data_IF_720445326875
#
_entry.id   IF_720445326875
#
_cell.length_a   1.000
_cell.length_b   1.000
_cell.length_c   1.000
_cell.angle_alpha   90.00
_cell.angle_beta   90.00
_cell.angle_gamma   90.00
#
_symmetry.space_group_name_H-M   'P 1'
#
loop_
_entity.id
_entity.type
_entity.pdbx_description
1 polymer ?
#
# COMPACT_ATOMS: atom_id res chain seq x y z
N UNK A 1 59.69 20.46 -24.17
CA UNK A 1 59.94 21.02 -22.93
C UNK A 1 58.40 21.56 -22.31
N UNK A 2 58.64 21.33 -20.93
CA UNK A 2 58.35 21.97 -19.87
C UNK A 2 56.52 22.84 -20.10
N UNK A 3 55.64 22.15 -18.97
CA UNK A 3 54.84 22.96 -18.77
C UNK A 3 55.07 23.94 -17.57
N UNK A 4 54.41 24.65 -16.96
CA UNK A 4 52.64 25.08 -16.97
C UNK A 4 53.02 26.55 -16.99
N UNK A 5 51.14 27.16 -16.54
CA UNK A 5 50.24 27.19 -15.87
C UNK A 5 48.78 27.40 -16.18
N UNK A 6 47.87 27.31 -16.04
CA UNK A 6 46.72 27.58 -14.63
C UNK A 6 45.79 28.57 -14.82
N UNK A 7 44.45 28.35 -14.89
CA UNK A 7 43.32 28.59 -13.97
C UNK A 7 42.03 29.06 -14.55
N UNK A 8 41.28 28.60 -14.65
CA UNK A 8 40.00 29.32 -14.76
C UNK A 8 38.93 28.75 -15.47
N UNK A 9 38.05 27.69 -14.54
CA UNK A 9 36.59 28.55 -14.45
C UNK A 9 35.72 27.15 -15.30
N UNK A 10 35.32 26.03 -14.79
CA UNK A 10 33.48 25.70 -14.53
C UNK A 10 33.58 24.79 -15.80
N UNK A 11 33.69 23.06 -15.75
CA UNK A 11 33.30 21.68 -16.62
C UNK A 11 31.87 21.58 -15.46
N UNK A 12 30.46 21.95 -16.03
CA UNK A 12 29.72 21.51 -15.54
C UNK A 12 29.45 19.97 -15.43
N UNK A 13 29.58 19.21 -13.88
CA UNK A 13 28.12 18.61 -13.57
C UNK A 13 27.42 17.77 -14.76
N UNK A 14 27.73 16.94 -15.26
CA UNK A 14 27.28 16.08 -15.75
C UNK A 14 27.67 14.64 -15.52
N UNK A 15 27.90 14.04 -13.92
CA UNK A 15 28.08 12.89 -14.14
C UNK A 15 26.72 12.66 -12.70
N UNK A 16 25.67 12.71 -12.65
CA UNK A 16 24.59 12.35 -12.29
C UNK A 16 24.95 11.01 -11.50
N UNK A 17 25.68 10.76 -10.43
CA UNK A 17 25.68 9.43 -9.56
C UNK A 17 24.24 9.56 -9.20
N UNK A 18 23.84 8.39 -10.20
CA UNK A 18 22.38 8.16 -9.48
C UNK A 18 22.61 7.19 -8.35
N UNK A 19 22.78 7.69 -7.05
CA UNK A 19 22.16 7.12 -5.66
C UNK A 19 21.20 7.51 -5.81
N UNK A 20 20.15 5.68 -5.93
CA UNK A 20 19.23 5.89 -5.23
C UNK A 20 19.40 5.76 -4.24
N UNK A 21 17.90 6.36 -3.26
CA UNK A 21 17.70 6.08 -2.05
C UNK A 21 17.89 5.52 -1.45
N UNK A 22 19.27 5.47 -0.32
CA UNK A 22 19.53 4.16 0.65
C UNK A 22 18.53 2.98 0.92
N UNK A 23 18.93 2.42 -0.20
CA UNK A 23 18.19 0.69 0.21
C UNK A 23 18.70 0.43 2.06
N UNK A 24 17.76 0.46 2.81
CA UNK A 24 17.53 0.25 3.74
C UNK A 24 17.74 -1.30 3.96
N UNK A 25 19.02 -1.60 3.95
CA UNK A 25 19.13 -3.22 3.75
C UNK A 25 18.05 -3.84 4.80
N UNK A 26 17.40 -4.82 4.08
CA UNK A 26 16.64 -5.86 4.98
C UNK A 26 17.99 -6.40 5.69
N UNK A 27 17.40 -6.27 6.85
CA UNK A 27 18.68 -7.12 7.97
C UNK A 27 19.20 -8.47 6.97
N UNK A 28 20.41 -8.29 6.71
CA UNK A 28 20.64 -10.09 6.16
C UNK A 28 20.37 -10.52 7.10
N UNK A 29 19.67 -11.78 6.04
CA UNK A 29 18.82 -12.88 6.83
C UNK A 29 19.59 -13.12 8.00
N UNK A 30 18.86 -13.00 9.01
CA UNK A 30 19.80 -13.20 10.19
C UNK A 30 19.70 -15.31 10.25
N UNK A 31 20.74 -16.00 10.24
CA UNK A 31 20.63 -17.48 10.28
C UNK A 31 19.47 -17.67 11.33
N UNK A 32 18.57 -18.07 11.55
CA UNK A 32 17.48 -18.67 11.93
C UNK A 32 17.85 -18.83 13.33
N UNK A 33 17.73 -18.38 14.34
CA UNK A 33 17.84 -18.69 15.42
C UNK A 33 18.29 -20.45 15.73
N UNK A 34 19.53 -20.96 15.69
CA UNK A 34 19.31 -22.76 15.74
C UNK A 34 18.45 -23.27 17.11
N UNK A 35 18.23 -22.28 17.81
CA UNK A 35 17.06 -22.45 19.10
C UNK A 35 15.92 -21.96 17.72
N UNK A 36 15.02 -23.03 17.05
CA UNK A 36 14.07 -23.13 17.29
C UNK A 36 13.42 -23.48 18.49
N UNK A 37 12.82 -22.33 19.05
CA UNK A 37 11.85 -22.07 20.41
C UNK A 37 11.14 -23.51 20.00
N UNK A 38 12.02 -24.47 21.37
CA UNK A 38 10.86 -25.44 21.41
C UNK A 38 10.25 -25.11 23.21
N UNK A 39 9.35 -24.44 22.82
CA UNK A 39 8.02 -23.63 23.39
C UNK A 39 7.62 -25.14 24.01
N UNK A 40 7.34 -25.31 25.14
CA UNK A 40 6.89 -26.97 25.62
C UNK A 40 5.34 -26.83 25.00
N UNK A 41 4.88 -27.76 24.26
CA UNK A 41 3.58 -27.90 23.95
C UNK A 41 2.49 -27.88 24.63
N UNK A 42 2.13 -26.81 25.28
CA UNK A 42 1.11 -26.12 26.14
C UNK A 42 -0.33 -26.30 25.65
N UNK A 43 -0.56 -27.36 26.55
CA UNK A 43 -2.38 -27.42 26.99
C UNK A 43 -3.07 -26.27 26.58
N UNK A 44 -3.74 -26.10 25.65
CA UNK A 44 -5.15 -24.94 25.45
C UNK A 44 -6.25 -24.83 25.92
N UNK A 45 -6.84 -25.74 25.85
CA UNK A 45 -8.06 -26.67 26.04
C UNK A 45 -8.15 -27.80 26.58
N UNK A 46 -9.27 -28.04 26.94
CA UNK A 46 -9.45 -29.32 27.22
C UNK A 46 -11.21 -29.45 26.81
N UNK A 47 -10.79 -30.83 25.44
CA UNK A 47 -12.13 -31.22 24.82
C UNK A 47 -12.71 -32.59 25.46
N UNK A 48 -14.06 -32.88 26.03
CA UNK A 48 -14.59 -34.15 26.64
C UNK A 48 -13.33 -34.81 27.68
N UNK A 49 -13.11 -34.07 28.29
CA UNK A 49 -11.54 -33.55 29.59
C UNK A 49 -10.28 -34.52 28.76
N UNK A 50 -10.32 -34.33 27.33
CA UNK A 50 -8.97 -34.75 26.60
C UNK A 50 -8.42 -33.49 26.89
N UNK A 51 -6.87 -33.50 26.82
CA UNK A 51 -6.37 -31.88 26.77
C UNK A 51 -5.93 -32.10 25.22
N UNK A 52 -6.07 -30.63 24.78
CA UNK A 52 -5.32 -30.14 23.84
C UNK A 52 -4.27 -29.61 23.79
N UNK A 53 -3.40 -30.06 22.83
CA UNK A 53 -2.20 -29.69 22.88
C UNK A 53 -2.25 -27.91 21.48
N UNK A 54 -1.35 -27.00 21.65
CA UNK A 54 -1.18 -26.56 20.70
C UNK A 54 -0.72 -27.02 19.59
N UNK A 55 0.59 -27.72 19.47
CA UNK A 55 0.72 -28.55 17.90
C UNK A 55 -0.37 -29.37 17.69
N UNK A 56 -1.26 -30.21 18.28
CA UNK A 56 -2.26 -30.86 17.85
C UNK A 56 -3.79 -29.41 17.14
N UNK A 57 -3.64 -28.45 17.58
CA UNK A 57 -4.30 -27.32 17.05
C UNK A 57 -3.42 -26.61 15.65
N UNK A 58 -2.27 -26.34 15.82
CA UNK A 58 -1.61 -25.57 14.79
C UNK A 58 -1.93 -26.98 13.58
N UNK A 59 -1.50 -28.18 13.66
CA UNK A 59 -1.33 -29.12 12.83
C UNK A 59 -3.00 -29.63 12.30
N UNK A 60 -3.77 -29.34 13.15
CA UNK A 60 -5.71 -29.46 12.56
C UNK A 60 -5.72 -28.13 12.08
N UNK A 61 -5.46 -26.95 11.85
CA UNK A 61 -5.55 -25.56 11.49
C UNK A 61 -4.77 -25.51 10.01
N UNK A 62 -3.20 -26.22 9.79
CA UNK A 62 -2.50 -26.60 8.92
C UNK A 62 -3.66 -27.31 7.43
N UNK A 63 -3.46 -28.36 8.59
CA UNK A 63 -5.14 -29.48 7.57
C UNK A 63 -5.99 -28.96 6.98
N UNK A 64 -6.48 -28.00 7.67
CA UNK A 64 -8.11 -27.43 7.06
C UNK A 64 -7.77 -26.10 6.15
N UNK A 65 -6.48 -25.93 6.35
CA UNK A 65 -6.15 -24.68 5.43
C UNK A 65 -5.04 -24.02 5.48
N UNK A 66 -4.11 -24.74 5.03
CA UNK A 66 -2.71 -24.52 4.75
C UNK A 66 -2.46 -23.47 3.94
N UNK A 67 -2.72 -23.35 3.02
CA UNK A 67 -2.03 -22.21 1.86
C UNK A 67 -2.89 -20.95 2.38
N UNK A 68 -4.29 -20.72 2.67
CA UNK A 68 -3.82 -19.26 3.68
C UNK A 68 -3.43 -19.23 4.83
N UNK A 69 -2.79 -20.36 5.77
CA UNK A 69 -2.65 -19.93 7.29
C UNK A 69 -1.11 -19.68 6.80
N UNK A 70 -0.23 -20.05 5.76
CA UNK A 70 0.97 -19.95 4.96
C UNK A 70 0.74 -18.49 4.61
N UNK A 71 0.17 -18.28 3.90
CA UNK A 71 0.00 -16.37 3.13
C UNK A 71 -0.12 -15.66 3.91
N UNK A 72 -0.98 -16.14 5.21
CA UNK A 72 -1.00 -15.01 6.31
C UNK A 72 0.38 -14.79 7.36
N UNK A 73 0.86 -15.88 7.45
CA UNK A 73 2.16 -15.59 8.44
C UNK A 73 3.21 -14.72 7.28
N UNK A 74 3.49 -15.33 6.25
CA UNK A 74 3.93 -14.62 5.48
C UNK A 74 3.76 -12.88 5.31
N UNK A 75 2.31 -13.01 5.14
CA UNK A 75 2.44 -11.66 4.92
C UNK A 75 2.40 -10.64 6.46
N UNK A 76 2.26 -11.21 7.92
CA UNK A 76 2.43 -11.07 8.79
C UNK A 76 4.02 -10.61 8.96
N UNK A 77 4.87 -11.67 8.73
CA UNK A 77 6.45 -11.49 8.55
C UNK A 77 7.34 -10.55 8.16
N UNK A 78 6.52 -10.21 7.04
CA UNK A 78 6.98 -8.68 5.61
C UNK A 78 6.23 -7.54 6.85
N UNK A 79 5.30 -7.09 7.81
CA UNK A 79 4.85 -6.73 8.54
C UNK A 79 6.26 -6.33 9.27
N UNK A 80 6.34 -7.40 10.86
CA UNK A 80 6.82 -7.25 11.74
C UNK A 80 8.27 -7.46 11.10
N UNK A 81 9.22 -7.40 10.28
CA UNK A 81 10.14 -7.38 9.36
C UNK A 81 10.93 -5.61 9.45
N UNK A 82 9.84 -5.49 8.53
CA UNK A 82 9.32 -3.57 8.12
C UNK A 82 9.36 -2.35 9.98
N UNK A 83 8.13 -3.16 10.02
CA UNK A 83 7.94 -2.72 11.82
C UNK A 83 9.48 -2.49 12.35
N UNK A 84 10.30 -3.49 12.50
CA UNK A 84 11.55 -4.16 13.15
C UNK A 84 13.05 -2.65 12.51
N UNK A 85 12.44 -2.81 11.36
CA UNK A 85 13.49 -2.08 10.39
C UNK A 85 13.51 -0.67 10.29
N UNK A 86 12.27 -0.49 10.62
CA UNK A 86 11.75 1.27 10.96
C UNK A 86 11.86 1.43 12.48
N UNK A 87 11.95 0.74 13.62
CA UNK A 87 12.40 1.04 15.24
C UNK A 87 10.33 1.33 15.17
N UNK A 88 9.58 0.95 14.70
CA UNK A 88 8.33 0.96 14.80
C UNK A 88 7.82 0.86 16.59
N UNK A 89 8.07 2.11 17.20
CA UNK A 89 7.31 1.67 18.73
C UNK A 89 6.11 2.96 18.78
N UNK A 90 5.18 2.43 19.82
CA UNK A 90 4.11 3.06 19.79
C UNK A 90 4.05 3.91 21.04
N UNK A 91 3.47 5.00 21.45
CA UNK A 91 3.35 6.06 23.00
C UNK A 91 1.95 5.50 23.04
N UNK A 92 1.47 5.83 24.34
CA UNK A 92 0.21 5.70 24.69
C UNK A 92 -0.46 7.05 24.30
N UNK A 93 0.10 7.94 24.32
CA UNK A 93 -0.87 9.03 23.48
C UNK A 93 -0.62 8.84 22.06
N UNK A 94 -0.26 8.43 21.65
CA UNK A 94 -0.41 7.93 19.86
C UNK A 94 -1.53 6.99 20.22
N UNK A 95 -1.55 5.98 20.33
CA UNK A 95 -2.90 5.21 20.64
C UNK A 95 -3.75 5.81 20.81
N UNK A 96 -3.82 6.79 22.01
CA UNK A 96 -5.21 7.08 22.04
C UNK A 96 -5.79 8.18 20.92
N UNK A 97 -4.98 8.63 20.42
CA UNK A 97 -5.03 9.70 19.37
C UNK A 97 -5.66 9.17 18.17
N UNK A 98 -4.99 7.99 17.56
CA UNK A 98 -5.51 6.90 16.72
C UNK A 98 -6.99 6.47 17.02
N UNK A 99 -6.56 6.00 17.96
CA UNK A 99 -8.14 5.11 18.87
C UNK A 99 -9.79 6.31 18.29
N UNK A 100 -9.39 7.43 19.14
CA UNK A 100 -10.21 8.82 18.75
C UNK A 100 -10.39 8.63 16.73
N UNK A 101 -9.54 9.26 16.42
CA UNK A 101 -9.65 9.38 15.25
C UNK A 101 -9.87 8.29 14.40
N UNK A 102 -9.72 6.66 14.60
CA UNK A 102 -10.58 5.45 14.50
C UNK A 102 -12.39 5.20 14.94
N UNK A 103 -12.70 5.69 15.46
CA UNK A 103 -14.19 5.91 16.27
C UNK A 103 -14.92 7.27 15.71
N UNK A 104 -14.13 8.46 15.01
CA UNK A 104 -14.37 9.36 14.29
C UNK A 104 -14.84 8.94 12.65
N UNK A 105 -13.92 8.09 12.42
CA UNK A 105 -13.92 7.72 10.79
C UNK A 105 -15.08 6.41 11.05
N UNK A 106 -15.42 5.92 12.13
CA UNK A 106 -16.15 4.78 11.92
C UNK A 106 -18.36 5.91 11.82
N UNK A 107 -17.84 6.77 12.95
CA UNK A 107 -18.91 7.23 12.97
C UNK A 107 -19.35 8.10 11.36
N UNK A 108 -18.52 8.74 11.09
CA UNK A 108 -18.74 9.33 9.37
C UNK A 108 -18.94 7.98 8.62
N UNK A 109 -19.08 6.79 8.57
CA UNK A 109 -19.14 6.03 7.45
C UNK A 109 -20.89 5.30 8.19
N UNK A 110 -20.78 5.39 9.16
CA UNK A 110 -22.41 4.84 9.87
C UNK A 110 -23.46 5.62 9.46
N UNK A 111 -22.93 7.12 10.12
CA UNK A 111 -23.79 7.92 10.03
C UNK A 111 -23.89 8.35 11.74
N UNK A 112 -23.87 9.73 12.25
CA UNK A 112 -24.53 9.76 13.44
C UNK A 112 -25.87 9.03 14.16
N UNK A 113 -26.65 8.92 13.68
CA UNK A 113 -28.17 8.12 13.91
C UNK A 113 -27.56 6.28 14.38
N UNK A 114 -27.17 6.19 13.67
CA UNK A 114 -26.54 4.34 13.97
C UNK A 114 -25.72 4.32 14.64
N UNK A 115 -24.57 5.07 14.38
CA UNK A 115 -23.10 5.24 15.31
C UNK A 115 -23.92 5.29 17.10
N UNK A 116 -24.81 6.45 17.19
CA UNK A 116 -25.39 6.49 18.59
C UNK A 116 -26.16 5.11 19.33
N UNK A 117 -27.19 4.77 18.14
CA UNK A 117 -27.33 3.59 18.19
C UNK A 117 -26.69 2.40 18.84
N UNK A 118 -25.55 2.29 18.23
CA UNK A 118 -24.85 1.11 18.49
C UNK A 118 -23.61 1.36 19.80
N UNK A 119 -23.53 2.83 19.99
CA UNK A 119 -22.75 2.64 21.14
C UNK A 119 -23.66 2.28 22.56
N UNK A 120 -25.17 2.93 22.43
CA UNK A 120 -26.67 2.62 23.27
C UNK A 120 -26.27 0.98 23.49
N UNK A 121 -26.52 0.23 22.49
CA UNK A 121 -26.33 -1.30 22.72
C UNK A 121 -25.24 -1.69 23.63
N UNK A 122 -24.25 -1.39 23.23
CA UNK A 122 -22.56 -1.92 23.57
C UNK A 122 -23.02 -1.33 24.95
N UNK A 123 -23.58 -0.38 25.49
CA UNK A 123 -23.55 -0.03 26.88
C UNK A 123 -22.59 1.04 27.15
N UNK A 124 -21.52 1.78 26.10
CA UNK A 124 -20.50 2.02 26.34
C UNK A 124 -20.27 4.02 25.70
N UNK A 125 -19.52 4.89 26.27
CA UNK A 125 -19.09 6.12 26.33
C UNK A 125 -18.16 6.10 25.15
N UNK A 126 -18.16 7.28 24.51
CA UNK A 126 -17.05 7.08 23.45
C UNK A 126 -15.98 7.08 23.77
N UNK A 127 -15.56 7.74 25.29
CA UNK A 127 -14.20 7.69 25.98
C UNK A 127 -14.10 6.15 26.90
N UNK A 128 -14.73 5.70 26.65
CA UNK A 128 -14.96 4.13 27.59
C UNK A 128 -14.71 3.73 26.18
N UNK A 129 -15.00 3.69 24.91
CA UNK A 129 -14.77 2.49 23.53
C UNK A 129 -13.58 3.29 23.33
N UNK A 130 -13.04 4.66 23.06
CA UNK A 130 -11.66 5.09 22.61
C UNK A 130 -10.47 4.11 23.95
N UNK A 131 -10.69 4.41 24.94
CA UNK A 131 -9.83 3.30 26.16
C UNK A 131 -9.98 1.87 26.11
N UNK A 132 -10.81 1.33 24.88
CA UNK A 132 -10.87 0.25 24.75
C UNK A 132 -9.97 -0.45 23.63
N UNK A 133 -10.05 0.40 22.78
CA UNK A 133 -9.53 0.14 21.48
C UNK A 133 -8.06 0.66 21.43
N UNK A 134 -7.70 1.60 22.15
CA UNK A 134 -6.12 1.93 22.77
C UNK A 134 -5.50 0.84 23.12
N UNK A 135 -6.61 -0.31 23.34
CA UNK A 135 -5.35 -1.47 24.60
C UNK A 135 -5.74 -2.74 23.16
N UNK A 136 -6.57 -2.81 23.12
CA UNK A 136 -6.17 -3.41 21.56
C UNK A 136 -5.42 -3.79 20.86
N UNK A 137 -4.82 -5.31 20.62
CA UNK A 137 -3.45 -5.63 19.97
C UNK A 137 -3.79 -5.38 18.02
N UNK A 138 -5.09 -4.96 17.81
CA UNK A 138 -5.70 -4.91 16.48
C UNK A 138 -4.90 -3.46 16.35
N UNK A 139 -5.80 -2.23 17.15
CA UNK A 139 -5.16 -1.05 16.89
C UNK A 139 -3.74 -0.73 16.52
N UNK A 140 -2.59 -1.55 17.90
CA UNK A 140 -1.07 -1.35 17.39
C UNK A 140 -0.90 -2.26 16.19
N UNK A 141 -1.70 -3.17 15.40
CA UNK A 141 -1.11 -3.84 14.39
C UNK A 141 -1.96 -2.67 13.12
N UNK A 142 -2.69 -1.90 13.32
CA UNK A 142 -3.03 -1.23 12.33
C UNK A 142 -2.21 -0.19 12.05
N UNK A 143 -2.23 0.48 12.82
CA UNK A 143 -1.31 1.86 13.43
C UNK A 143 0.23 1.27 12.83
N UNK A 144 0.61 0.26 12.86
CA UNK A 144 1.85 -0.10 12.43
C UNK A 144 2.07 0.05 11.17
N UNK A 145 0.72 -0.84 10.56
CA UNK A 145 0.34 -1.17 9.25
C UNK A 145 0.34 0.59 8.59
N UNK A 146 -0.12 1.71 9.03
CA UNK A 146 -0.41 3.02 8.53
C UNK A 146 0.91 3.57 8.47
N UNK A 147 1.76 3.61 9.72
CA UNK A 147 3.07 4.07 9.67
C UNK A 147 4.13 3.40 8.12
N UNK A 148 3.86 2.07 7.98
CA UNK A 148 4.82 1.62 7.21
C UNK A 148 4.24 1.84 5.94
N UNK A 149 3.20 1.88 5.47
CA UNK A 149 2.39 2.62 4.46
C UNK A 149 2.83 3.75 4.04
N UNK A 150 2.23 5.05 5.07
CA UNK A 150 2.32 5.96 5.15
C UNK A 150 4.04 6.59 4.76
N UNK A 151 5.05 5.78 5.44
CA UNK A 151 6.40 6.18 5.05
C UNK A 151 7.03 5.72 3.74
N UNK A 152 6.45 4.70 3.19
CA UNK A 152 6.70 3.91 1.83
C UNK A 152 5.88 5.23 0.83
N UNK A 153 5.33 5.74 1.28
CA UNK A 153 4.27 6.92 0.37
C UNK A 153 5.33 8.60 0.46
N UNK A 154 6.37 8.45 0.95
CA UNK A 154 7.12 9.87 1.15
C UNK A 154 8.48 8.93 0.71
N UNK A 155 8.80 7.94 0.64
CA UNK A 155 10.29 7.63 0.54
C UNK A 155 9.93 7.48 -1.21
N UNK A 156 9.26 6.82 -1.47
CA UNK A 156 9.02 6.41 -3.02
C UNK A 156 8.63 7.12 -3.58
N UNK A 157 8.78 6.83 -4.99
CA UNK A 157 8.74 7.84 -6.58
C UNK A 157 7.72 7.32 -6.98
N UNK A 158 6.62 8.37 -7.28
CA UNK A 158 5.59 8.67 -7.87
C UNK A 158 5.19 9.02 -8.40
N UNK A 159 4.34 8.60 -9.94
CA UNK A 159 3.46 9.28 -10.69
C UNK A 159 2.20 9.79 -10.27
N UNK A 160 1.88 11.14 -11.08
CA UNK A 160 0.39 11.65 -10.93
C UNK A 160 -0.36 11.52 -11.92
N UNK A 161 -1.54 11.25 -12.02
CA UNK A 161 -2.24 11.22 -13.71
C UNK A 161 -3.51 11.41 -13.27
N UNK A 162 -4.01 11.76 -14.12
CA UNK A 162 -5.61 11.97 -14.78
C UNK A 162 -5.99 10.97 -15.45
N UNK A 163 -7.71 10.09 -15.31
CA UNK A 163 -7.45 9.59 -16.57
C UNK A 163 -9.16 9.94 -17.09
N UNK A 164 -9.32 10.17 -18.07
CA UNK A 164 -10.56 9.72 -18.93
C UNK A 164 -10.76 8.47 -20.02
N UNK A 165 -11.85 7.84 -19.36
CA UNK A 165 -12.27 6.57 -20.04
C UNK A 165 -13.59 6.70 -21.18
N UNK A 166 -13.13 5.75 -22.08
CA UNK A 166 -14.18 5.78 -23.36
C UNK A 166 -14.55 3.92 -23.52
N UNK A 167 -16.21 4.15 -23.92
CA UNK A 167 -16.35 2.27 -24.65
C UNK A 167 -16.04 2.79 -25.77
N UNK A 168 -16.29 3.95 -26.73
CA UNK A 168 -16.23 4.09 -28.01
C UNK A 168 -14.35 4.59 -27.89
N UNK A 169 -13.11 3.53 -28.65
CA UNK A 169 -12.46 4.27 -29.43
C UNK A 169 -12.56 5.60 -30.33
N UNK A 170 -13.41 6.02 -30.87
CA UNK A 170 -13.68 6.67 -31.82
C UNK A 170 -13.85 8.36 -31.37
N UNK A 171 -15.01 8.18 -29.90
CA UNK A 171 -14.90 9.10 -28.76
C UNK A 171 -13.39 9.19 -28.13
N UNK A 172 -12.56 8.73 -27.80
CA UNK A 172 -11.29 8.43 -27.19
C UNK A 172 -9.99 9.47 -28.25
N UNK A 173 -10.22 9.17 -29.25
CA UNK A 173 -9.41 9.92 -30.28
C UNK A 173 -10.17 11.11 -30.43
N UNK A 174 -11.63 11.53 -30.24
CA UNK A 174 -11.65 13.27 -30.49
C UNK A 174 -11.19 13.84 -28.79
N UNK A 175 -11.58 13.03 -28.09
CA UNK A 175 -10.80 13.16 -26.65
C UNK A 175 -9.20 14.02 -26.72
N UNK A 176 -8.88 13.14 -27.24
CA UNK A 176 -7.18 12.98 -27.53
C UNK A 176 -6.93 14.61 -28.34
N UNK A 177 -7.70 14.52 -29.69
CA UNK A 177 -7.46 15.56 -30.57
C UNK A 177 -7.32 16.79 -29.68
N UNK A 178 -8.66 16.91 -28.73
CA UNK A 178 -9.25 17.88 -28.08
C UNK A 178 -8.20 18.61 -26.76
N UNK A 179 -7.62 17.33 -26.49
CA UNK A 179 -6.61 17.33 -25.25
C UNK A 179 -5.11 18.49 -26.17
N UNK A 180 -4.92 18.07 -27.26
CA UNK A 180 -3.78 18.05 -28.16
C UNK A 180 -4.30 20.32 -28.20
N UNK A 181 -5.61 20.31 -28.97
CA UNK A 181 -5.89 21.67 -29.16
C UNK A 181 -5.73 22.52 -28.42
N UNK A 182 -6.59 21.74 -27.06
CA UNK A 182 -6.66 23.03 -26.08
C UNK A 182 -6.26 22.70 -24.34
N UNK A 183 -5.75 21.36 -24.50
CA UNK A 183 -5.25 21.50 -23.01
C UNK A 183 -6.35 20.19 -22.12
N UNK A 184 -5.54 19.48 -21.18
CA UNK A 184 -6.11 18.36 -21.00
C UNK A 184 -7.28 18.81 -20.03
N UNK A 185 -7.14 19.91 -18.98
CA UNK A 185 -8.29 19.91 -18.17
C UNK A 185 -9.41 20.76 -18.84
N UNK A 186 -8.65 21.45 -20.04
CA UNK A 186 -10.13 22.33 -21.17
C UNK A 186 -11.09 21.31 -21.85
N UNK A 187 -10.43 20.24 -22.11
CA UNK A 187 -11.23 19.16 -22.80
C UNK A 187 -12.07 18.30 -21.63
N UNK A 188 -11.22 18.16 -20.59
CA UNK A 188 -12.05 17.63 -19.60
C UNK A 188 -13.13 17.87 -19.28
N UNK A 189 -13.55 19.09 -19.10
CA UNK A 189 -15.02 20.13 -18.63
C UNK A 189 -15.99 19.14 -19.63
N UNK A 190 -15.62 19.00 -20.94
CA UNK A 190 -16.94 18.70 -21.46
C UNK A 190 -17.35 17.09 -21.43
N UNK A 191 -16.20 16.07 -20.76
CA UNK A 191 -16.73 14.99 -19.68
C UNK A 191 -17.58 14.86 -18.84
N UNK A 192 -18.54 14.45 -19.00
CA UNK A 192 -19.35 13.83 -17.50
C UNK A 192 -18.23 13.12 -16.39
N UNK A 193 -18.62 13.72 -14.93
CA UNK A 193 -18.12 13.10 -14.15
C UNK A 193 -17.90 11.74 -13.60
N UNK A 194 -19.00 11.04 -14.73
CA UNK A 194 -19.15 9.54 -14.59
C UNK A 194 -19.99 8.71 -15.33
N UNK A 195 -20.18 8.67 -16.58
CA UNK A 195 -21.62 8.04 -17.28
C UNK A 195 -21.01 6.97 -17.55
N UNK A 196 -22.22 5.55 -18.09
CA UNK A 196 -22.11 4.82 -18.54
C UNK A 196 -21.13 4.99 -19.82
N UNK A 197 -20.02 4.49 -20.50
CA UNK A 197 -19.59 4.55 -21.61
C UNK A 197 -18.20 5.74 -21.37
N UNK A 198 -18.45 6.88 -20.87
CA UNK A 198 -17.45 7.83 -20.97
C UNK A 198 -17.30 8.57 -19.08
N UNK A 199 -16.37 8.94 -19.32
CA UNK A 199 -15.83 9.99 -18.04
C UNK A 199 -14.50 10.19 -17.59
N UNK A 200 -14.54 11.02 -16.46
CA UNK A 200 -13.25 11.53 -15.95
C UNK A 200 -12.90 10.59 -14.59
N UNK A 201 -11.99 10.17 -14.31
CA UNK A 201 -11.42 8.99 -13.13
C UNK A 201 -10.85 10.46 -12.58
N UNK A 202 -11.12 9.72 -10.52
CA UNK A 202 -10.46 10.87 -9.69
C UNK A 202 -8.46 10.61 -10.10
N UNK A 203 -8.43 11.44 -9.66
CA UNK A 203 -6.90 11.32 -9.82
C UNK A 203 -6.19 10.72 -8.73
N UNK A 204 -5.20 10.00 -9.58
CA UNK A 204 -4.25 8.96 -8.57
C UNK A 204 -3.00 9.51 -8.69
N UNK A 205 -2.11 8.92 -7.94
CA UNK A 205 -0.72 8.74 -8.17
C UNK A 205 -0.24 7.16 -7.34
N UNK A 206 0.47 6.80 -7.87
CA UNK A 206 0.80 5.19 -7.99
C UNK A 206 2.13 5.23 -8.10
N UNK A 207 3.32 4.28 -7.80
CA UNK A 207 4.88 3.59 -7.88
C UNK A 207 5.18 3.29 -9.01
N UNK A 208 6.16 3.44 -9.55
CA UNK A 208 6.33 2.51 -10.91
C UNK A 208 6.11 1.49 -11.20
N UNK A 209 6.53 0.48 -9.60
CA UNK A 209 6.06 -0.96 -9.64
C UNK A 209 4.51 -1.38 -9.31
N UNK A 210 3.46 -0.61 -9.15
CA UNK A 210 2.51 -0.89 -8.92
C UNK A 210 1.50 -0.07 -9.56
N UNK A 211 0.63 0.13 -10.90
CA UNK A 211 0.26 0.58 -11.26
C UNK A 211 -1.68 0.78 -10.68
N UNK A 212 -2.23 1.59 -11.18
CA UNK A 212 -3.45 1.31 -11.14
C UNK A 212 -4.32 0.10 -11.33
N UNK A 213 -4.93 -0.26 -10.73
CA UNK A 213 -5.37 -1.89 -10.40
C UNK A 213 -6.92 -1.83 -11.32
N UNK A 214 -7.84 -0.57 -11.05
CA UNK A 214 -9.11 -0.28 -11.71
C UNK A 214 -8.83 0.75 -12.43
N UNK A 215 -9.29 0.48 -13.57
CA UNK A 215 -8.78 -0.41 -14.70
C UNK A 215 -7.54 -0.48 -14.74
N UNK A 216 -6.81 -1.81 -15.40
CA UNK A 216 -5.84 -2.30 -14.80
C UNK A 216 -4.98 -1.43 -16.01
N UNK A 217 -3.94 -0.54 -15.61
CA UNK A 217 -3.12 -0.45 -16.63
C UNK A 217 -2.02 -1.09 -16.73
N UNK A 218 -1.76 -1.78 -18.24
CA UNK A 218 -0.79 -2.58 -18.71
C UNK A 218 0.33 -2.09 -18.73
N UNK A 219 1.15 -2.98 -18.14
CA UNK A 219 2.83 -2.91 -17.36
C UNK A 219 3.68 -1.75 -18.89
N UNK A 220 3.12 -2.02 -19.80
CA UNK A 220 4.16 -0.86 -20.80
C UNK A 220 3.65 0.41 -20.15
N UNK A 221 2.50 0.86 -20.33
CA UNK A 221 1.55 1.93 -20.18
C UNK A 221 2.36 2.77 -19.09
N UNK A 222 2.93 2.24 -17.73
CA UNK A 222 4.09 2.44 -17.04
C UNK A 222 5.47 2.91 -17.29
N UNK A 223 5.35 2.39 -18.06
CA UNK A 223 7.09 2.96 -18.66
C UNK A 223 7.12 3.85 -19.89
N UNK A 224 5.63 4.13 -20.36
CA UNK A 224 5.40 5.05 -20.97
C UNK A 224 5.93 6.54 -20.44
N UNK A 225 4.68 6.50 -19.41
CA UNK A 225 4.90 7.29 -18.17
C UNK A 225 5.75 7.52 -17.85
N UNK A 226 6.74 6.55 -17.85
CA UNK A 226 8.33 6.95 -16.83
C UNK A 226 9.06 7.89 -17.94
N UNK A 227 8.57 8.14 -18.97
CA UNK A 227 9.09 9.07 -20.21
C UNK A 227 8.42 9.96 -21.01
N UNK A 228 7.38 10.22 -20.38
CA UNK A 228 6.58 11.40 -20.42
C UNK A 228 6.69 12.71 -19.49
N UNK A 229 6.58 13.32 -20.50
CA UNK A 229 6.98 15.24 -19.78
C UNK A 229 5.84 15.12 -18.95
N UNK A 230 5.92 16.21 -17.51
CA UNK A 230 4.78 16.32 -16.80
C UNK A 230 4.05 17.41 -17.62
N UNK A 231 2.24 16.96 -17.32
CA UNK A 231 1.17 17.64 -18.34
C UNK A 231 1.33 17.12 -19.90
N UNK A 232 2.08 15.96 -20.33
CA UNK A 232 2.56 15.12 -21.31
C UNK A 232 0.40 14.12 -21.71
N UNK A 233 -0.18 13.90 -22.64
CA UNK A 233 -1.08 13.08 -22.70
C UNK A 233 -0.96 11.58 -23.49
N UNK A 234 -1.20 10.57 -23.00
CA UNK A 234 -0.82 9.01 -24.32
C UNK A 234 -1.45 9.14 -25.39
N UNK A 235 -1.23 8.48 -26.10
CA UNK A 235 -2.08 8.17 -26.88
C UNK A 235 -3.64 7.70 -26.82
N UNK A 236 -4.50 6.77 -27.29
CA UNK A 236 -5.63 6.28 -27.28
C UNK A 236 -5.07 4.46 -26.37
N UNK A 237 -5.36 4.15 -25.23
CA UNK A 237 -4.97 3.34 -24.58
C UNK A 237 -5.88 2.27 -24.29
N UNK A 238 -5.90 1.04 -25.10
CA UNK A 238 -7.11 0.24 -24.90
C UNK A 238 -6.28 -0.88 -23.73
N UNK A 239 -7.73 -1.08 -22.88
CA UNK A 239 -7.54 -2.16 -21.78
C UNK A 239 -8.04 -3.15 -21.99
N UNK A 240 -7.92 -4.21 -20.91
CA UNK A 240 -8.23 -5.46 -20.74
C UNK A 240 -9.65 -5.51 -20.56
N UNK A 241 -10.20 -4.66 -19.91
CA UNK A 241 -12.00 -4.18 -19.68
C UNK A 241 -12.75 -3.79 -21.19
N UNK A 242 -11.65 -3.60 -22.21
CA UNK A 242 -12.99 -3.12 -23.91
C UNK A 242 -13.27 -1.41 -23.67
N UNK A 243 -12.51 -0.97 -22.59
CA UNK A 243 -12.70 0.15 -22.78
C UNK A 243 -11.01 1.23 -23.25
N UNK A 244 -11.26 2.22 -23.54
CA UNK A 244 -9.89 2.73 -24.28
C UNK A 244 -10.04 4.37 -23.07
N UNK A 245 -8.76 4.10 -23.23
CA UNK A 245 -8.51 5.79 -22.09
C UNK A 245 -7.40 6.41 -22.59
N UNK A 246 -7.33 7.86 -22.10
CA UNK A 246 -6.46 8.91 -22.50
C UNK A 246 -5.99 8.99 -20.91
N UNK A 247 -4.75 9.23 -21.00
CA UNK A 247 -4.16 9.30 -19.42
C UNK A 247 -2.70 10.65 -19.91
N UNK A 248 -2.81 11.89 -18.89
CA UNK A 248 -2.38 12.53 -18.54
C UNK A 248 -1.24 12.10 -17.59
N UNK A 249 -0.01 12.32 -17.74
CA UNK A 249 1.20 12.65 -16.73
C UNK A 249 1.01 13.87 -16.01
N UNK A 250 0.69 14.31 -15.00
CA UNK A 250 0.44 15.57 -14.04
C UNK A 250 1.99 15.96 -13.76
N UNK A 251 2.59 14.74 -12.98
CA UNK A 251 4.21 14.91 -12.73
C UNK A 251 4.41 13.51 -11.80
N UNK A 252 5.48 14.50 -11.65
CA UNK A 252 6.44 12.56 -11.02
C UNK A 252 6.92 13.64 -9.55
N UNK A 253 6.86 12.61 -8.12
CA UNK A 253 7.16 12.77 -6.82
C UNK A 253 8.41 12.28 -6.71
N UNK A 254 9.40 12.70 -6.71
CA UNK A 254 10.34 12.01 -6.50
C UNK A 254 10.03 11.09 -4.92
N UNK A 255 10.56 10.44 -4.41
CA UNK A 255 10.62 10.11 -3.22
C UNK A 255 11.76 11.06 -2.47
N UNK A 256 11.01 11.09 -1.16
CA UNK A 256 12.13 11.64 -0.23
C UNK A 256 13.62 10.34 0.37
N UNK A 257 14.67 10.62 0.26
CA UNK A 257 15.93 10.39 0.96
C UNK A 257 15.80 10.47 2.47
N UNK A 258 15.19 9.71 3.28
CA UNK A 258 14.62 10.25 4.37
C UNK A 258 14.55 8.97 5.39
N UNK A 259 15.00 8.79 6.40
CA UNK A 259 14.59 7.55 7.31
C UNK A 259 13.71 7.63 8.69
N UNK A 260 12.96 6.87 8.86
CA UNK A 260 11.60 7.17 9.23
C UNK A 260 11.90 7.65 10.18
N UNK A 261 12.25 7.77 11.57
CA UNK A 261 12.94 8.45 12.59
C UNK A 261 13.44 10.09 12.30
N UNK A 262 13.72 10.48 10.77
CA UNK A 262 13.23 12.06 11.02
C UNK A 262 11.71 12.30 10.10
N UNK A 263 10.83 11.82 9.79
CA UNK A 263 9.20 12.02 9.52
C UNK A 263 8.54 11.40 10.20
N UNK A 264 9.10 10.80 11.21
CA UNK A 264 7.97 9.94 12.35
C UNK A 264 6.59 10.48 12.83
N UNK A 265 6.49 12.36 13.07
CA UNK A 265 5.92 13.17 12.93
C UNK A 265 5.18 13.40 12.04
N UNK A 266 5.53 13.84 11.10
CA UNK A 266 4.71 13.63 9.45
C UNK A 266 3.56 12.64 9.18
N UNK A 267 4.33 11.58 9.59
CA UNK A 267 3.66 10.11 9.41
C UNK A 267 2.68 10.09 9.93
N UNK A 268 3.12 10.58 11.59
CA UNK A 268 2.33 10.07 12.53
C UNK A 268 0.81 11.14 12.05
N UNK A 269 1.12 12.84 11.88
CA UNK A 269 -0.29 13.35 11.70
C UNK A 269 -0.73 13.31 10.43
N UNK A 270 -0.26 12.73 9.09
CA UNK A 270 -0.75 12.58 8.11
C UNK A 270 -2.07 10.89 8.26
N UNK A 271 -1.52 10.54 8.89
CA UNK A 271 -2.38 9.27 9.64
C UNK A 271 -3.75 9.58 10.61
N UNK A 272 -3.73 10.57 10.88
CA UNK A 272 -4.65 11.52 11.91
C UNK A 272 -5.48 12.24 11.16
N UNK A 273 -4.93 12.50 10.06
CA UNK A 273 -5.63 13.62 9.19
C UNK A 273 -6.30 12.60 7.98
N UNK A 274 -5.75 11.60 7.64
CA UNK A 274 -6.00 11.12 6.35
C UNK A 274 -5.43 9.44 6.29
N UNK A 275 -6.14 8.73 6.97
CA UNK A 275 -5.49 7.17 7.09
C UNK A 275 -5.23 6.13 5.86
N UNK A 276 -4.11 5.56 5.52
CA UNK A 276 -4.17 4.61 4.41
C UNK A 276 -5.87 4.17 4.31
N UNK A 277 -6.44 3.53 3.17
CA UNK A 277 -7.84 2.79 2.86
C UNK A 277 -6.46 1.39 2.85
N UNK A 278 -7.74 0.98 2.73
CA UNK A 278 -7.73 -0.76 2.51
C UNK A 278 -6.97 -1.01 1.42
N UNK A 279 -7.26 -0.42 0.34
CA UNK A 279 -6.51 -1.21 -0.85
C UNK A 279 -4.89 -0.84 -1.22
N UNK A 280 -4.45 0.54 -0.05
CA UNK A 280 -3.06 0.80 -0.43
C UNK A 280 -2.40 0.03 0.69
N UNK A 281 -3.47 -0.57 1.49
CA UNK A 281 -2.44 -2.05 2.37
C UNK A 281 -2.19 -3.16 1.38
N UNK A 282 -3.30 -3.05 0.65
CA UNK A 282 -2.94 -4.39 -0.11
C UNK A 282 -2.12 -4.52 -1.19
N UNK A 283 -2.25 -3.16 -1.86
CA UNK A 283 -1.09 -2.58 -2.63
C UNK A 283 0.15 -2.76 -2.38
N UNK A 284 0.53 -1.82 -1.13
CA UNK A 284 1.64 -2.49 -0.20
C UNK A 284 2.37 -3.75 -0.39
N UNK A 285 1.36 -4.33 0.12
CA UNK A 285 1.61 -6.06 0.84
C UNK A 285 2.15 -6.47 -0.48
N UNK A 286 0.95 -6.65 -1.63
CA UNK A 286 1.43 -7.35 -2.96
C UNK A 286 2.68 -6.71 -3.54
N UNK A 287 3.17 -5.53 -3.67
CA UNK A 287 4.71 -5.16 -3.31
C UNK A 287 5.90 -6.27 -2.65
N UNK A 288 5.40 -5.93 -1.45
CA UNK A 288 6.33 -6.25 -0.57
C UNK A 288 6.62 -7.88 -0.58
N UNK A 289 5.60 -8.93 -1.28
CA UNK A 289 5.58 -10.36 -2.10
C UNK A 289 6.31 -10.62 -2.95
N UNK A 290 6.18 -9.56 -3.77
CA UNK A 290 6.92 -9.47 -5.04
C UNK A 290 8.50 -9.14 -4.40
N UNK A 291 9.04 -8.14 -3.73
CA UNK A 291 10.14 -8.44 -3.51
C UNK A 291 10.82 -8.78 -2.51
N UNK A 292 9.85 -9.76 -1.83
CA UNK A 292 10.49 -10.61 -0.70
C UNK A 292 10.65 -12.18 -1.85
N UNK A 293 10.36 -12.07 -3.27
CA UNK A 293 10.66 -13.71 -3.95
C UNK A 293 10.31 -14.52 -2.71
N UNK A 294 9.41 -14.72 -2.83
CA UNK A 294 8.60 -15.95 -1.66
C UNK A 294 8.33 -17.34 -2.21
N UNK A 295 9.25 -18.31 -1.97
CA UNK A 295 9.26 -19.51 -2.77
C UNK A 295 8.48 -20.27 -1.78
N UNK A 296 7.49 -20.90 -1.92
CA UNK A 296 6.30 -22.03 -1.58
C UNK A 296 6.65 -23.05 -1.59
N UNK A 297 6.98 -23.96 -0.85
CA UNK A 297 7.87 -25.32 -0.96
C UNK A 297 6.40 -26.25 -1.85
N UNK A 298 6.61 -27.28 -2.08
CA UNK A 298 6.09 -28.75 -2.75
C UNK A 298 5.06 -28.74 -1.94
N UNK A 299 3.54 -28.66 -2.11
CA UNK A 299 2.32 -29.25 -1.17
C UNK A 299 2.11 -28.38 -0.35
N UNK A 300 2.65 -26.55 -0.21
CA UNK A 300 1.87 -25.52 0.36
C UNK A 300 0.85 -24.75 -0.83
N UNK A 301 1.26 -25.10 -1.87
CA UNK A 301 0.52 -24.82 -2.94
C UNK A 301 -0.94 -25.65 -3.76
N UNK A 302 -1.20 -26.79 -3.24
CA UNK A 302 -2.07 -27.41 -3.43
C UNK A 302 -3.65 -26.90 -3.18
N UNK A 303 -4.30 -25.96 -4.18
CA UNK A 303 -5.48 -25.86 -3.53
C UNK A 303 -6.42 -27.27 -3.58
N UNK A 304 -6.77 -27.22 -2.07
CA UNK A 304 -7.62 -28.87 -2.42
C UNK A 304 -8.72 -28.61 -3.62
N UNK A 305 -8.23 -29.84 -4.38
CA UNK A 305 -9.11 -30.41 -5.83
C UNK A 305 -10.66 -30.05 -4.87
N UNK A 306 -11.66 -29.28 -5.44
CA UNK A 306 -13.02 -30.39 -4.46
C UNK A 306 -12.86 -31.66 -5.14
N UNK A 307 -13.92 -32.12 -3.79
CA UNK A 307 -14.41 -33.66 -3.12
C UNK A 307 -13.31 -34.26 -3.50
N UNK A 308 -12.79 -34.17 -2.47
CA UNK A 308 -12.91 -35.92 -1.22
C UNK A 308 -13.07 -35.37 0.28
N UNK A 309 -13.81 -36.64 1.04
CA UNK A 309 -14.58 -35.87 2.28
C UNK A 309 -13.82 -35.59 3.56
#
# INVERSE_FOLDING_TARGET
MKKPLILGTILGLLASCASGPPRETLPERQPAPADRRTRPDEIVAFYNGEPLSWQAVAEKTLELNLKESVDQYVRWRIVDDRRAAMAIVHGPDELHRRAAAYLDQARRQMGAAAFKLQMDREGVTEEAKIAQIEKSSFLAQLLTLDKIVRYAEIVEDRFEIDRAYFADEADAKQFREACVAKGFDEAAKELPARKAGKGLLPRESFTKAWPPVSPVLDPWIVDELARMAPGAVTGVEASRSNLSYVIRLRGFRKGRDVVYSQVKDEVSEGILKDPPAQQDYQRWMERELGRARVEYAEGARKERKEGTP
#
